data_IF_560411960284
#
_entry.id   IF_560411960284
#
_cell.length_a   1.000
_cell.length_b   1.000
_cell.length_c   1.000
_cell.angle_alpha   90.00
_cell.angle_beta   90.00
_cell.angle_gamma   90.00
#
_symmetry.space_group_name_H-M   'P 1'
#
loop_
_entity.id
_entity.type
_entity.pdbx_description
1 polymer ?
#
# COMPACT_ATOMS: atom_id res chain seq x y z
N UNK A 1 -62.13 36.67 -50.28
CA UNK A 1 -62.11 35.10 -49.79
C UNK A 1 -60.97 33.97 -50.06
N UNK A 2 -60.78 33.69 -50.77
CA UNK A 2 -59.37 32.80 -51.78
C UNK A 2 -58.37 33.42 -51.04
N UNK A 3 -57.81 34.95 -51.00
CA UNK A 3 -56.34 35.14 -50.74
C UNK A 3 -56.67 35.18 -49.10
N UNK A 4 -57.40 35.52 -48.50
CA UNK A 4 -57.86 35.40 -46.69
C UNK A 4 -56.95 33.89 -46.16
N UNK A 5 -57.95 33.00 -46.90
CA UNK A 5 -57.58 31.43 -46.37
C UNK A 5 -56.05 31.15 -46.50
N UNK A 6 -55.45 31.89 -47.71
CA UNK A 6 -53.80 31.33 -48.19
C UNK A 6 -52.80 32.26 -46.67
N UNK A 7 -53.52 33.18 -46.46
CA UNK A 7 -52.67 34.04 -45.12
C UNK A 7 -52.70 33.76 -43.74
N UNK A 8 -53.60 32.90 -43.92
CA UNK A 8 -54.13 32.18 -42.30
C UNK A 8 -53.32 30.93 -42.34
N UNK A 9 -53.24 29.94 -43.91
CA UNK A 9 -52.57 28.99 -43.58
C UNK A 9 -51.01 29.52 -43.51
N UNK A 10 -50.52 30.19 -44.18
CA UNK A 10 -49.27 30.49 -43.85
C UNK A 10 -48.66 30.79 -42.73
N UNK A 11 -49.84 31.92 -42.05
CA UNK A 11 -49.61 31.79 -40.39
C UNK A 11 -49.59 30.81 -39.78
N UNK A 12 -50.20 29.95 -40.27
CA UNK A 12 -50.19 28.57 -38.93
C UNK A 12 -49.11 27.99 -39.86
N UNK A 13 -48.42 27.88 -40.65
CA UNK A 13 -47.15 27.06 -40.98
C UNK A 13 -45.92 27.83 -40.36
N UNK A 14 -45.53 29.10 -40.08
CA UNK A 14 -44.61 29.98 -39.40
C UNK A 14 -44.56 29.25 -37.74
N UNK A 15 -45.81 29.26 -37.28
CA UNK A 15 -45.97 28.78 -35.82
C UNK A 15 -45.53 27.19 -35.72
N UNK A 16 -45.71 26.34 -36.84
CA UNK A 16 -45.42 24.89 -36.75
C UNK A 16 -43.59 24.45 -36.29
N UNK A 17 -43.46 25.72 -37.55
CA UNK A 17 -41.55 25.45 -37.44
C UNK A 17 -40.94 25.66 -36.28
N UNK A 18 -41.03 26.68 -35.65
CA UNK A 18 -40.76 27.34 -34.31
C UNK A 18 -40.71 25.97 -33.40
N UNK A 19 -41.63 25.39 -33.32
CA UNK A 19 -41.99 24.22 -32.14
C UNK A 19 -40.55 23.29 -32.49
N UNK A 20 -40.46 22.36 -33.76
CA UNK A 20 -39.84 21.28 -34.17
C UNK A 20 -38.17 21.98 -33.76
N UNK A 21 -37.62 23.23 -33.57
CA UNK A 21 -36.59 23.12 -33.61
C UNK A 21 -36.05 23.43 -31.88
N UNK A 22 -36.92 23.63 -30.82
CA UNK A 22 -37.39 23.61 -29.76
C UNK A 22 -36.47 21.95 -29.26
N UNK A 23 -37.37 21.27 -30.10
CA UNK A 23 -37.53 19.44 -29.57
C UNK A 23 -36.06 19.18 -29.96
N UNK A 24 -35.18 19.29 -31.25
CA UNK A 24 -34.34 19.21 -31.19
C UNK A 24 -33.14 19.52 -29.80
N UNK A 25 -33.36 20.89 -29.52
CA UNK A 25 -31.92 21.31 -28.54
C UNK A 25 -32.74 20.56 -27.05
N UNK A 26 -33.86 20.38 -27.39
CA UNK A 26 -34.15 19.14 -25.84
C UNK A 26 -33.36 17.99 -25.91
N UNK A 27 -33.61 17.20 -27.10
CA UNK A 27 -32.91 16.12 -27.18
C UNK A 27 -31.56 16.22 -27.18
N UNK A 28 -30.79 17.36 -27.59
CA UNK A 28 -28.94 17.65 -27.46
C UNK A 28 -29.17 17.78 -26.07
N UNK A 29 -29.71 18.27 -25.06
CA UNK A 29 -29.17 18.53 -23.72
C UNK A 29 -29.86 17.08 -22.96
N UNK A 30 -30.45 15.89 -23.35
CA UNK A 30 -30.89 14.82 -22.81
C UNK A 30 -29.79 14.02 -23.27
N UNK A 31 -29.32 13.92 -23.95
CA UNK A 31 -28.09 13.47 -24.88
C UNK A 31 -26.89 13.91 -23.61
N UNK A 32 -26.55 14.67 -23.59
CA UNK A 32 -25.35 15.13 -22.74
C UNK A 32 -25.89 15.32 -21.20
N UNK A 33 -26.74 15.16 -20.85
CA UNK A 33 -27.06 14.84 -19.29
C UNK A 33 -26.66 13.42 -19.38
N UNK A 34 -27.45 12.49 -19.92
CA UNK A 34 -27.12 11.29 -20.28
C UNK A 34 -25.39 11.00 -20.14
N UNK A 35 -24.73 11.42 -20.99
CA UNK A 35 -23.14 11.25 -20.72
C UNK A 35 -22.93 11.83 -19.45
N UNK A 36 -22.87 12.84 -19.12
CA UNK A 36 -22.47 13.35 -17.98
C UNK A 36 -22.85 12.54 -16.55
N UNK A 37 -23.86 11.62 -16.97
CA UNK A 37 -24.95 10.73 -16.34
C UNK A 37 -23.71 9.53 -15.77
N UNK A 38 -23.04 9.36 -17.15
CA UNK A 38 -22.67 8.18 -17.05
C UNK A 38 -20.92 8.21 -16.72
N UNK A 39 -20.60 9.59 -16.86
CA UNK A 39 -19.20 10.12 -16.39
C UNK A 39 -19.25 10.23 -14.78
N UNK A 40 -20.22 10.44 -14.00
CA UNK A 40 -20.54 10.77 -12.47
C UNK A 40 -20.38 8.97 -12.22
N UNK A 41 -21.25 8.26 -13.19
CA UNK A 41 -21.06 6.50 -12.22
C UNK A 41 -19.81 6.35 -12.60
N UNK A 42 -18.97 6.40 -13.56
CA UNK A 42 -17.52 6.04 -13.65
C UNK A 42 -16.99 6.61 -12.80
N UNK A 43 -16.76 7.81 -12.00
CA UNK A 43 -16.31 8.75 -11.34
C UNK A 43 -16.42 7.68 -9.98
N UNK A 44 -17.99 7.34 -9.38
CA UNK A 44 -17.85 6.55 -8.61
C UNK A 44 -17.79 5.26 -8.32
N UNK A 45 -17.51 5.10 -9.23
CA UNK A 45 -17.08 3.32 -9.38
C UNK A 45 -15.90 2.99 -9.06
N UNK A 46 -15.23 3.93 -9.13
CA UNK A 46 -13.40 3.83 -9.14
C UNK A 46 -12.91 4.79 -7.95
N UNK A 47 -13.88 5.49 -7.60
CA UNK A 47 -13.89 5.74 -6.11
C UNK A 47 -13.95 4.89 -5.24
N UNK A 48 -15.00 4.32 -5.66
CA UNK A 48 -15.46 2.81 -4.19
C UNK A 48 -14.26 2.11 -4.76
N UNK A 49 -13.74 1.57 -5.80
CA UNK A 49 -12.50 1.25 -6.01
C UNK A 49 -10.98 1.30 -5.34
N UNK A 50 -11.21 2.58 -5.03
CA UNK A 50 -10.30 3.09 -4.56
C UNK A 50 -10.19 3.18 -3.30
N UNK A 51 -11.15 3.23 -2.64
CA UNK A 51 -11.55 2.94 -1.54
C UNK A 51 -11.38 1.56 -0.94
N UNK A 52 -11.88 0.25 -1.51
CA UNK A 52 -11.82 -0.81 -1.30
C UNK A 52 -10.11 -1.36 -1.32
N UNK A 53 -9.61 -0.51 -2.50
CA UNK A 53 -7.79 -0.93 -2.32
C UNK A 53 -7.39 -0.18 -1.22
N UNK A 54 -7.72 0.85 -0.85
CA UNK A 54 -7.42 1.28 0.71
C UNK A 54 -7.78 0.24 1.78
N UNK A 55 -8.86 0.48 1.61
CA UNK A 55 -9.28 -0.67 3.44
C UNK A 55 -8.86 -1.60 2.92
N UNK A 56 -8.57 -2.54 2.24
CA UNK A 56 -8.02 -3.69 1.98
C UNK A 56 -6.60 -3.75 2.58
N UNK A 57 -5.65 -2.93 1.54
CA UNK A 57 -4.65 -2.66 2.09
C UNK A 57 -4.33 -2.43 3.52
N UNK A 58 -5.26 -1.07 4.51
CA UNK A 58 -5.73 -0.98 5.66
C UNK A 58 -5.67 -2.03 6.28
N UNK A 59 -6.50 -3.11 5.90
CA UNK A 59 -6.69 -4.30 7.10
C UNK A 59 -5.50 -5.32 7.12
N UNK A 60 -5.67 -5.24 5.60
CA UNK A 60 -3.82 -6.54 5.80
C UNK A 60 -2.65 -5.55 6.39
N UNK A 61 -2.49 -4.24 6.33
CA UNK A 61 -1.40 -3.52 7.32
C UNK A 61 -1.90 -3.99 8.69
N UNK A 62 -2.66 -3.50 8.93
CA UNK A 62 -3.72 -3.57 10.32
C UNK A 62 -3.38 -5.00 11.00
N UNK A 63 -3.50 -6.33 10.56
CA UNK A 63 -2.99 -7.49 10.74
C UNK A 63 -1.98 -7.67 11.00
N UNK A 64 -1.09 -7.60 9.99
CA UNK A 64 0.27 -7.29 9.98
C UNK A 64 0.93 -6.46 11.28
N UNK A 65 0.34 -4.95 11.62
CA UNK A 65 0.84 -4.18 12.18
C UNK A 65 0.87 -4.52 14.23
N UNK A 66 -0.08 -5.32 14.58
CA UNK A 66 -0.36 -5.55 15.70
C UNK A 66 -0.98 -6.90 16.29
N UNK A 67 -1.21 -7.60 16.01
CA UNK A 67 -1.78 -8.96 16.14
C UNK A 67 -0.57 -9.83 15.87
N UNK A 68 0.24 -9.61 14.86
CA UNK A 68 1.24 -10.89 14.59
C UNK A 68 2.42 -10.39 15.12
N UNK A 69 2.78 -9.28 15.80
CA UNK A 69 4.11 -8.32 15.84
C UNK A 69 4.47 -8.40 17.39
N UNK A 70 2.91 -8.39 17.89
CA UNK A 70 3.12 -8.36 19.86
C UNK A 70 3.23 -9.79 19.94
N UNK A 71 2.28 -10.87 19.27
CA UNK A 71 2.90 -12.25 19.39
C UNK A 71 3.91 -12.53 19.24
N UNK A 72 4.66 -12.53 18.06
CA UNK A 72 6.33 -13.05 18.06
C UNK A 72 6.97 -12.04 18.67
N UNK A 73 6.68 -10.58 18.83
CA UNK A 73 8.14 -10.05 20.26
C UNK A 73 7.81 -11.24 21.27
N UNK A 74 6.60 -11.29 22.01
CA UNK A 74 5.96 -11.93 23.31
C UNK A 74 6.77 -13.68 23.19
N UNK A 75 7.14 -13.93 22.01
CA UNK A 75 6.94 -15.38 21.63
C UNK A 75 8.87 -15.34 22.18
N UNK A 76 9.12 -14.13 20.82
CA UNK A 76 11.01 -14.18 21.36
C UNK A 76 11.36 -13.92 22.89
N UNK A 77 10.53 -13.16 23.53
CA UNK A 77 11.14 -12.71 24.42
C UNK A 77 10.78 -13.69 25.68
N UNK A 78 10.18 -14.45 25.46
CA UNK A 78 9.78 -15.55 26.36
C UNK A 78 10.64 -16.76 26.12
N UNK A 79 11.28 -16.84 24.59
CA UNK A 79 12.13 -18.09 24.79
C UNK A 79 13.27 -17.59 25.28
N UNK A 80 13.28 -15.94 25.26
CA UNK A 80 15.37 -15.88 25.55
C UNK A 80 14.71 -15.65 27.46
N UNK A 81 13.75 -15.35 27.88
CA UNK A 81 13.62 -15.82 29.32
C UNK A 81 13.49 -16.99 29.96
N UNK A 82 13.30 -18.00 29.13
CA UNK A 82 12.99 -19.24 29.72
C UNK A 82 14.06 -20.31 29.00
N UNK A 83 14.86 -20.08 28.50
CA UNK A 83 16.21 -21.44 27.35
C UNK A 83 17.19 -20.97 27.66
N UNK A 84 18.09 -22.12 28.76
CA UNK A 84 19.20 -22.10 29.18
C UNK A 84 19.85 -22.03 28.06
N UNK A 85 19.30 -23.10 27.26
CA UNK A 85 20.31 -22.85 26.11
C UNK A 85 20.45 -21.68 24.73
N UNK A 86 19.11 -21.15 25.03
CA UNK A 86 19.53 -19.99 24.05
C UNK A 86 20.69 -19.11 24.57
N UNK A 87 20.43 -19.13 26.03
CA UNK A 87 21.23 -18.08 26.84
C UNK A 87 22.67 -18.70 26.80
N UNK A 88 22.90 -19.94 26.51
CA UNK A 88 24.59 -20.74 26.84
C UNK A 88 25.01 -20.15 25.34
N UNK A 89 24.21 -20.63 23.95
CA UNK A 89 24.95 -20.48 23.03
C UNK A 89 24.35 -18.81 22.47
N UNK A 90 26.08 -18.45 22.32
CA UNK A 90 25.45 -16.62 22.03
C UNK A 90 25.37 -16.83 20.44
N UNK A 91 25.35 -17.52 19.61
CA UNK A 91 24.53 -17.27 18.30
C UNK A 91 23.24 -17.48 18.12
N UNK A 92 23.02 -18.65 18.99
CA UNK A 92 21.16 -18.30 18.85
C UNK A 92 20.55 -17.27 19.73
N UNK A 93 21.11 -16.46 20.81
CA UNK A 93 20.89 -15.42 21.09
C UNK A 93 21.30 -14.20 20.18
N UNK A 94 21.85 -14.22 20.06
CA UNK A 94 22.36 -13.05 18.75
C UNK A 94 21.38 -12.99 17.31
N UNK A 95 20.87 -14.59 17.24
CA UNK A 95 19.45 -14.92 16.20
C UNK A 95 18.43 -14.25 16.57
N UNK A 96 17.73 -14.95 17.75
CA UNK A 96 17.07 -13.66 18.76
C UNK A 96 16.73 -12.01 18.43
N UNK A 97 18.08 -11.62 18.85
CA UNK A 97 18.29 -10.40 19.06
C UNK A 97 17.91 -9.59 17.58
N UNK A 98 18.59 -10.06 16.40
CA UNK A 98 18.28 -9.74 15.42
C UNK A 98 17.08 -9.67 14.85
N UNK A 99 16.45 -10.80 14.85
CA UNK A 99 15.02 -11.04 14.63
C UNK A 99 14.25 -10.15 15.25
N UNK A 100 14.38 -9.66 16.65
CA UNK A 100 14.10 -8.46 17.17
C UNK A 100 14.10 -7.38 16.93
N UNK A 101 14.96 -7.02 16.40
CA UNK A 101 15.76 -5.78 15.16
C UNK A 101 14.82 -5.26 13.76
N UNK A 102 14.37 -6.64 13.17
CA UNK A 102 13.94 -6.76 12.22
C UNK A 102 12.42 -6.34 12.33
N UNK A 103 11.94 -7.03 13.54
CA UNK A 103 10.91 -6.54 13.96
C UNK A 103 10.45 -5.10 14.08
N UNK A 104 11.47 -4.65 14.65
CA UNK A 104 11.38 -3.12 14.95
C UNK A 104 11.73 -2.31 14.05
N UNK A 105 12.66 -2.55 13.19
CA UNK A 105 12.54 -2.13 11.73
C UNK A 105 11.82 -2.27 10.58
N UNK A 106 10.94 -3.02 10.32
CA UNK A 106 9.42 -3.00 9.24
C UNK A 106 8.83 -2.60 9.94
N UNK A 107 8.62 -2.09 11.38
CA UNK A 107 7.27 -1.51 11.84
C UNK A 107 7.62 0.05 11.72
N UNK A 108 8.46 0.23 11.90
CA UNK A 108 9.04 1.70 11.96
C UNK A 108 9.01 2.69 10.13
N UNK A 109 9.42 1.43 9.82
CA UNK A 109 10.15 2.07 8.40
C UNK A 109 8.58 2.15 7.76
N UNK A 110 7.44 0.85 7.75
CA UNK A 110 6.31 0.90 7.20
C UNK A 110 5.31 2.07 7.34
N UNK A 111 5.36 2.15 9.20
CA UNK A 111 4.34 3.35 9.18
C UNK A 111 4.99 5.11 9.05
N UNK A 112 6.41 4.71 8.38
CA UNK A 112 6.76 6.33 8.35
C UNK A 112 6.57 6.03 6.61
N UNK A 113 6.86 5.31 5.66
CA UNK A 113 6.16 5.49 4.43
C UNK A 113 4.68 5.46 3.87
N UNK A 114 4.17 4.99 5.24
CA UNK A 114 2.26 5.28 5.10
C UNK A 114 2.15 6.39 5.74
N UNK A 115 2.67 7.36 6.75
CA UNK A 115 2.65 8.16 6.95
C UNK A 115 2.97 9.61 5.64
N UNK A 116 4.00 9.20 4.70
CA UNK A 116 4.27 10.53 3.98
C UNK A 116 3.68 11.08 3.34
N UNK A 117 2.73 10.15 2.54
CA UNK A 117 1.86 10.72 1.45
C UNK A 117 2.71 10.30 0.19
N UNK A 118 3.72 9.68 0.02
CA UNK A 118 4.92 9.94 -0.60
C UNK A 118 4.55 8.33 -1.94
N UNK A 119 3.36 7.72 -1.33
CA UNK A 119 3.55 6.30 -1.97
C UNK A 119 2.04 6.29 -2.01
N UNK A 120 1.66 5.91 -3.46
CA UNK A 120 0.07 5.34 -3.84
C UNK A 120 -0.39 4.04 -2.68
N UNK A 121 -1.45 4.12 -3.07
CA UNK A 121 -1.99 2.45 -2.37
C UNK A 121 -1.25 1.01 -2.59
N UNK A 122 -1.29 1.09 -4.16
CA UNK A 122 -0.54 -0.14 -4.70
C UNK A 122 0.96 -0.40 -4.40
N UNK A 123 1.39 0.45 -3.93
CA UNK A 123 3.04 0.62 -3.31
C UNK A 123 3.40 0.22 -2.48
N UNK A 124 1.87 0.86 -1.29
CA UNK A 124 2.23 0.30 -0.06
C UNK A 124 1.60 -1.04 -0.16
N UNK A 125 0.75 -1.35 -0.98
CA UNK A 125 0.34 -3.02 -0.82
C UNK A 125 1.72 -3.77 -1.07
N UNK A 126 2.50 -3.27 -2.25
CA UNK A 126 3.33 -4.04 -2.62
C UNK A 126 4.71 -4.14 -1.26
N UNK A 127 5.14 -2.96 -0.68
CA UNK A 127 6.01 -2.58 0.32
C UNK A 127 5.25 -3.87 1.45
N UNK A 128 4.06 -3.48 1.69
CA UNK A 128 3.58 -4.74 3.16
C UNK A 128 3.74 -6.23 2.30
N UNK A 129 3.39 -6.84 1.56
CA UNK A 129 3.85 -8.09 0.92
C UNK A 129 5.53 -8.42 1.33
N UNK A 130 6.16 -7.64 0.39
CA UNK A 130 7.86 -7.61 0.78
C UNK A 130 7.80 -7.98 2.52
N UNK A 131 7.39 -6.99 3.04
CA UNK A 131 7.65 -7.36 4.73
C UNK A 131 6.72 -8.37 5.26
N UNK A 132 5.85 -8.75 5.01
CA UNK A 132 5.05 -10.34 5.08
C UNK A 132 5.76 -11.52 4.76
N UNK A 133 5.99 -11.46 3.66
CA UNK A 133 7.18 -12.38 3.07
C UNK A 133 8.55 -12.73 4.14
N UNK A 134 8.85 -11.57 4.78
CA UNK A 134 10.00 -11.66 5.82
C UNK A 134 9.33 -12.00 6.98
N UNK A 135 8.65 -11.87 6.88
CA UNK A 135 7.68 -12.03 8.56
C UNK A 135 7.61 -13.51 8.61
N UNK A 136 7.14 -14.56 7.38
CA UNK A 136 6.97 -16.10 7.20
C UNK A 136 8.00 -16.60 7.43
N UNK A 137 9.15 -15.95 6.89
CA UNK A 137 10.60 -16.47 6.99
C UNK A 137 11.11 -16.64 8.06
N UNK A 138 11.14 -15.38 9.02
CA UNK A 138 11.52 -15.32 10.48
C UNK A 138 10.83 -16.24 11.27
N UNK A 139 9.51 -16.88 11.27
CA UNK A 139 8.86 -17.13 11.98
C UNK A 139 9.05 -18.49 12.14
N UNK A 140 9.87 -19.09 10.75
CA UNK A 140 10.08 -20.61 10.57
C UNK A 140 11.51 -20.55 10.76
N UNK A 141 12.54 -19.78 10.94
CA UNK A 141 13.54 -19.89 11.44
C UNK A 141 14.07 -19.60 12.95
N UNK A 142 12.51 -19.28 13.46
CA UNK A 142 12.17 -19.32 14.91
C UNK A 142 12.09 -20.89 15.40
N UNK A 143 11.05 -21.20 15.05
CA UNK A 143 10.60 -22.43 14.73
C UNK A 143 11.58 -23.80 14.84
N UNK A 144 12.38 -23.28 13.85
CA UNK A 144 13.31 -24.36 13.48
C UNK A 144 14.90 -23.76 14.56
N UNK A 145 15.08 -23.01 15.09
CA UNK A 145 15.90 -22.79 15.88
C UNK A 145 15.31 -23.18 17.23
N UNK A 146 14.55 -23.37 18.18
CA UNK A 146 13.45 -23.67 18.76
C UNK A 146 13.58 -25.29 18.47
N UNK A 147 13.42 -26.13 17.74
CA UNK A 147 13.61 -27.17 17.51
C UNK A 147 15.18 -27.73 17.80
N UNK A 148 16.11 -27.07 17.23
CA UNK A 148 17.10 -27.46 17.59
C UNK A 148 17.90 -27.54 18.78
N UNK A 149 17.37 -26.72 19.55
CA UNK A 149 18.18 -26.41 20.90
C UNK A 149 17.31 -26.95 21.82
N UNK A 150 16.11 -27.71 21.72
CA UNK A 150 15.40 -28.31 22.17
C UNK A 150 15.56 -30.22 21.74
N UNK A 151 16.04 -30.59 20.91
CA UNK A 151 16.25 -31.62 20.44
C UNK A 151 17.28 -31.94 21.00
N UNK A 152 16.98 -33.56 21.80
CA UNK A 152 17.56 -34.87 22.91
C UNK A 152 18.88 -34.85 21.88
N UNK A 153 19.69 -35.56 22.99
CA UNK A 153 21.01 -36.35 21.96
C UNK A 153 21.21 -36.99 21.55
N UNK A 154 19.90 -37.36 21.53
CA UNK A 154 19.36 -39.23 20.73
C UNK A 154 18.81 -39.06 19.11
N UNK A 155 18.92 -37.28 19.00
CA UNK A 155 17.87 -37.54 17.75
C UNK A 155 18.91 -36.30 17.00
N UNK A 156 20.32 -35.86 17.13
CA UNK A 156 20.97 -34.66 17.01
C UNK A 156 22.10 -34.98 17.68
N UNK A 157 23.34 -34.83 17.27
CA UNK A 157 24.96 -34.42 17.73
C UNK A 157 25.15 -33.05 17.87
N UNK A 158 25.33 -32.93 18.88
CA UNK A 158 26.21 -31.72 19.15
C UNK A 158 27.01 -30.70 18.18
N UNK A 159 27.70 -31.32 17.13
CA UNK A 159 28.11 -30.83 16.14
C UNK A 159 27.14 -30.48 14.93
N UNK A 160 25.90 -31.94 14.64
CA UNK A 160 25.26 -31.64 13.79
C UNK A 160 24.80 -29.71 14.23
N UNK A 161 23.90 -30.03 15.53
CA UNK A 161 23.30 -28.72 16.39
C UNK A 161 23.85 -27.33 16.09
N UNK A 162 24.99 -27.06 16.45
CA UNK A 162 26.08 -26.43 16.25
C UNK A 162 25.81 -26.25 14.30
N UNK A 163 25.89 -26.99 13.76
CA UNK A 163 25.99 -26.42 12.34
C UNK A 163 24.84 -26.26 12.24
N UNK A 164 23.61 -26.71 12.16
CA UNK A 164 22.68 -25.57 12.26
C UNK A 164 22.41 -24.39 12.64
N UNK A 165 22.39 -24.07 13.88
CA UNK A 165 23.10 -22.99 14.38
C UNK A 165 23.30 -21.78 13.33
N UNK A 166 24.84 -22.18 12.96
CA UNK A 166 25.29 -21.25 12.08
C UNK A 166 24.37 -20.86 10.60
N UNK A 167 23.75 -21.98 9.78
CA UNK A 167 23.02 -21.92 8.93
C UNK A 167 21.60 -20.82 9.55
N UNK A 168 21.22 -20.92 10.48
CA UNK A 168 20.31 -20.47 10.93
C UNK A 168 20.60 -18.80 11.12
N UNK A 169 21.92 -18.87 11.62
CA UNK A 169 22.61 -17.32 12.22
C UNK A 169 22.77 -16.53 10.87
N UNK A 170 23.43 -17.09 9.47
CA UNK A 170 23.77 -16.69 8.10
C UNK A 170 22.65 -16.32 7.35
N UNK A 171 21.45 -17.26 7.59
CA UNK A 171 19.96 -17.36 6.84
C UNK A 171 19.43 -15.53 7.51
N UNK A 172 19.38 -15.62 9.11
CA UNK A 172 18.80 -14.71 9.73
C UNK A 172 20.06 -13.11 9.52
N UNK A 173 21.12 -13.34 9.31
CA UNK A 173 21.91 -12.01 8.98
C UNK A 173 22.22 -11.99 7.59
N UNK A 174 21.92 -12.46 6.48
CA UNK A 174 21.16 -11.89 5.14
C UNK A 174 19.69 -11.31 4.80
N UNK A 175 18.65 -11.98 5.61
CA UNK A 175 17.31 -11.34 5.65
C UNK A 175 17.36 -10.34 6.74
N UNK A 176 18.06 -9.83 7.27
CA UNK A 176 18.42 -8.50 8.15
C UNK A 176 19.00 -7.69 7.19
N UNK A 177 20.12 -7.55 6.38
CA UNK A 177 20.64 -7.20 4.97
C UNK A 177 19.80 -6.80 4.14
N UNK A 178 18.98 -7.91 3.68
CA UNK A 178 17.85 -7.01 3.08
C UNK A 178 17.17 -6.76 2.99
N UNK A 179 16.26 -6.66 4.35
CA UNK A 179 15.42 -5.70 5.07
C UNK A 179 16.42 -4.11 4.81
N UNK A 180 17.35 -4.13 4.94
CA UNK A 180 17.94 -3.02 5.52
C UNK A 180 17.76 -1.96 4.17
N UNK A 181 18.94 -2.91 3.23
CA UNK A 181 18.85 -2.68 1.94
C UNK A 181 17.16 -2.13 1.28
N UNK A 182 16.12 -2.99 1.33
CA UNK A 182 15.23 -2.85 0.78
C UNK A 182 14.65 -1.09 1.64
N UNK A 183 14.45 -0.63 2.74
CA UNK A 183 14.50 0.28 3.61
C UNK A 183 14.95 1.17 3.40
N UNK A 184 16.11 1.12 2.84
CA UNK A 184 17.35 2.34 2.52
C UNK A 184 17.11 2.46 0.88
N UNK A 185 16.51 1.69 0.19
CA UNK A 185 16.21 1.96 -1.20
C UNK A 185 14.81 2.74 -1.34
N UNK A 186 13.57 2.56 -0.69
CA UNK A 186 12.11 2.54 -0.53
C UNK A 186 12.44 4.15 0.34
N UNK A 187 13.45 4.48 0.84
CA UNK A 187 13.50 5.60 1.46
C UNK A 187 14.14 6.66 0.44
N UNK A 188 15.03 6.34 -0.08
CA UNK A 188 15.77 7.59 -0.93
C UNK A 188 15.00 7.52 -2.03
N UNK A 189 13.90 6.67 -2.69
CA UNK A 189 12.79 7.25 -3.74
C UNK A 189 11.80 8.08 -3.08
N UNK A 190 11.16 7.71 -1.66
CA UNK A 190 10.45 8.75 -0.97
C UNK A 190 11.59 10.07 -0.81
N UNK A 191 12.73 10.26 -0.58
CA UNK A 191 13.61 11.25 -0.77
C UNK A 191 13.07 11.77 -2.35
N UNK A 192 13.36 11.40 -3.30
CA UNK A 192 13.25 11.81 -4.34
C UNK A 192 12.15 12.11 -4.99
N UNK A 193 10.97 11.88 -4.49
CA UNK A 193 9.48 12.38 -4.50
C UNK A 193 9.27 13.72 -4.18
N UNK A 194 9.89 13.41 -2.75
CA UNK A 194 9.01 14.74 -1.95
C UNK A 194 10.09 15.63 -2.45
N UNK A 195 11.46 16.20 -2.81
CA UNK A 195 12.32 16.86 -3.97
C UNK A 195 11.31 17.54 -5.12
N UNK A 196 10.94 16.37 -5.75
CA UNK A 196 9.94 16.93 -7.03
C UNK A 196 8.71 17.30 -6.90
N UNK A 197 8.06 17.08 -5.97
CA UNK A 197 6.88 17.74 -5.05
C UNK A 197 7.39 19.16 -4.96
N UNK A 198 8.14 19.67 -3.94
CA UNK A 198 8.97 20.58 -3.70
C UNK A 198 9.32 21.63 -5.12
N UNK A 199 10.29 20.98 -5.89
CA UNK A 199 10.36 21.92 -6.86
C UNK A 199 9.37 21.99 -7.63
N UNK A 200 7.88 21.01 -7.82
CA UNK A 200 6.89 21.96 -8.53
C UNK A 200 5.91 22.52 -7.87
N UNK A 201 6.23 22.67 -6.18
CA UNK A 201 5.48 23.99 -5.64
C UNK A 201 6.31 25.20 -6.24
N UNK A 202 7.66 25.21 -5.82
CA UNK A 202 8.22 26.63 -6.27
C UNK A 202 8.25 26.72 -7.32
N UNK A 203 7.86 26.05 -8.48
CA UNK A 203 7.55 27.08 -9.85
C UNK A 203 6.68 27.15 -9.98
N UNK A 204 5.17 26.50 -9.64
CA UNK A 204 3.58 26.89 -9.87
C UNK A 204 3.57 28.39 -9.08
N UNK A 205 4.83 28.69 -7.61
CA UNK A 205 4.80 29.99 -7.01
C UNK A 205 4.98 31.31 -7.69
N UNK A 206 6.24 30.49 -8.32
CA UNK A 206 7.59 31.44 -9.40
C UNK A 206 6.31 31.44 -10.65
N UNK A 207 5.35 31.00 -11.77
CA UNK A 207 4.99 31.40 -12.43
C UNK A 207 3.65 31.88 -12.34
N UNK A 208 2.95 31.92 -10.72
CA UNK A 208 1.87 32.45 -10.31
C UNK A 208 1.22 33.43 -10.30
N UNK A 209 2.37 34.61 -10.57
CA UNK A 209 1.91 36.14 -10.58
C UNK A 209 0.56 36.58 -11.66
N UNK A 210 -0.29 37.45 -10.96
CA UNK A 210 -1.89 37.94 -11.52
C UNK A 210 -0.94 38.16 -12.95
N UNK A 211 -2.50 38.84 -13.93
CA UNK A 211 -2.65 39.44 -14.85
C UNK A 211 -2.34 40.86 -15.00
N UNK A 212 -0.89 41.47 -15.57
CA UNK A 212 -0.71 42.32 -15.80
C UNK A 212 -2.32 43.44 -16.14
N UNK A 213 -2.33 44.64 -15.27
CA UNK A 213 -3.62 45.36 -15.40
C UNK A 213 -3.75 45.69 -16.71
#
# INVERSE_FOLDING_TARGET
MKRICLYIILLGAINFCNQANAQDQEIEQLILDVQKLSQFKQILSDMKTAYTVIMQGYTTVRDLSQGDFDLHKAFLDGLMAISPAVRNYKKAADIVSMQLEMLKEYHSAFNRFKSSDLFNPDELVYIGKVYNSLLDVTLKNISDLTTVITANQLRMSDAERLAAIDRLYDDTLDKLTFLRSFNNNTSMLALQRQKEMNEAKALQEDYGEPPVP
#
